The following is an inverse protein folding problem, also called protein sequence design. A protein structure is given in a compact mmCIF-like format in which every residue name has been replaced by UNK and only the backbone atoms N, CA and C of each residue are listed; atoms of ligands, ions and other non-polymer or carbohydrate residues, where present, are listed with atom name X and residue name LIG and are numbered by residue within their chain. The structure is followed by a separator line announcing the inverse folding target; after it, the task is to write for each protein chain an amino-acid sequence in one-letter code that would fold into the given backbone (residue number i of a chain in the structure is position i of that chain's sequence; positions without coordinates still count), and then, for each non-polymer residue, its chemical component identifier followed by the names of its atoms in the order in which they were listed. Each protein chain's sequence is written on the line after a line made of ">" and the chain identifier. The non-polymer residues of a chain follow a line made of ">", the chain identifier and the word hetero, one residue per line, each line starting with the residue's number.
data_IF_247692298754
#
_entry.id   IF_247692298754
#
_cell.length_a   1.000
_cell.length_b   1.000
_cell.length_c   1.000
_cell.angle_alpha   90.00
_cell.angle_beta   90.00
_cell.angle_gamma   90.00
#
_symmetry.space_group_name_H-M   'P 1'
#
loop_
_entity.id
_entity.type
_entity.pdbx_description
1 polymer ?
#
# COMPACT_ATOMS: atom_id res chain seq x y z
N UNK A 1 -28.52 -0.33 -17.14
CA UNK A 1 -27.13 -0.42 -17.87
C UNK A 1 -26.26 -1.73 -17.35
N UNK A 2 -25.43 -2.48 -18.04
CA UNK A 2 -25.13 -3.71 -17.38
C UNK A 2 -24.37 -3.45 -15.94
N UNK A 3 -23.88 -3.76 -15.12
CA UNK A 3 -22.96 -3.39 -14.37
C UNK A 3 -21.39 -3.20 -14.51
N UNK A 4 -20.69 -2.71 -14.41
CA UNK A 4 -19.36 -2.51 -15.12
C UNK A 4 -18.71 -3.56 -14.09
N UNK A 5 -17.58 -4.32 -14.82
CA UNK A 5 -16.66 -5.66 -14.33
C UNK A 5 -15.66 -4.99 -12.98
N UNK A 6 -15.06 -3.93 -12.84
CA UNK A 6 -14.40 -3.25 -12.09
C UNK A 6 -14.63 -1.66 -11.83
N UNK A 7 -14.91 -1.53 -10.47
CA UNK A 7 -14.82 -0.01 -10.00
C UNK A 7 -13.70 0.16 -9.35
N UNK A 8 -12.87 1.18 -10.09
CA UNK A 8 -11.87 1.80 -9.23
C UNK A 8 -11.85 2.58 -8.24
N UNK A 9 -11.32 2.51 -7.08
CA UNK A 9 -11.65 3.40 -5.58
C UNK A 9 -10.48 3.93 -5.31
N UNK A 10 -10.51 5.92 -5.30
CA UNK A 10 -9.90 5.91 -5.38
C UNK A 10 -9.81 7.13 -4.54
N UNK A 11 -9.51 7.75 -3.13
CA UNK A 11 -8.68 8.61 -2.15
C UNK A 11 -7.96 9.49 -3.10
N UNK A 12 -8.85 11.25 -2.85
CA UNK A 12 -7.91 11.68 -3.58
C UNK A 12 -7.42 12.81 -2.80
N UNK A 13 -6.39 13.85 -2.92
CA UNK A 13 -6.12 14.76 -1.89
C UNK A 13 -4.87 15.75 -3.00
N UNK A 14 -5.21 16.97 -3.40
CA UNK A 14 -4.39 17.87 -4.18
C UNK A 14 -3.46 16.97 -5.00
N UNK A 15 -4.02 16.00 -5.60
CA UNK A 15 -3.38 14.96 -6.64
C UNK A 15 -3.38 15.41 -8.25
N UNK A 16 -3.70 16.68 -8.24
CA UNK A 16 -3.84 16.85 -10.57
C UNK A 16 -2.54 16.27 -10.80
N UNK A 17 -1.62 16.66 -10.25
CA UNK A 17 -0.39 16.71 -10.83
C UNK A 17 -0.49 14.63 -11.14
N UNK A 18 -0.52 14.04 -10.15
CA UNK A 18 -0.54 12.58 -10.06
C UNK A 18 -1.82 11.83 -10.93
N UNK A 19 -2.63 12.50 -10.93
CA UNK A 19 -4.21 12.13 -12.07
C UNK A 19 -3.93 12.12 -13.23
N UNK A 20 -2.83 13.53 -13.66
CA UNK A 20 -2.75 13.38 -14.76
C UNK A 20 -1.94 12.43 -15.22
N UNK A 21 -0.93 11.54 -14.67
CA UNK A 21 -0.36 10.51 -15.23
C UNK A 21 -1.50 9.36 -14.85
N UNK A 22 -2.35 8.75 -13.68
CA UNK A 22 -2.81 7.99 -13.91
C UNK A 22 -4.32 7.91 -14.20
N UNK A 23 -4.86 8.97 -14.40
CA UNK A 23 -6.14 8.95 -15.85
C UNK A 23 -5.77 8.60 -16.76
N UNK A 24 -5.01 9.29 -17.74
CA UNK A 24 -4.80 8.37 -19.33
C UNK A 24 -4.21 6.65 -19.16
N UNK A 25 -3.39 6.55 -18.12
CA UNK A 25 -3.18 5.18 -18.08
C UNK A 25 -4.27 4.35 -17.60
N UNK A 26 -5.77 4.60 -16.90
CA UNK A 26 -6.39 3.65 -16.56
C UNK A 26 -7.28 3.87 -18.11
N UNK A 27 -7.83 4.69 -18.59
CA UNK A 27 -8.07 5.15 -19.99
C UNK A 27 -7.49 4.47 -21.07
N UNK A 28 -6.17 3.67 -21.11
CA UNK A 28 -5.47 2.91 -21.95
C UNK A 28 -5.91 1.48 -21.79
N UNK A 29 -6.52 1.12 -20.76
CA UNK A 29 -6.59 -0.62 -20.05
C UNK A 29 -7.18 -1.27 -20.92
N UNK A 30 -6.92 -2.62 -21.43
CA UNK A 30 -7.58 -3.57 -21.89
C UNK A 30 -8.02 -4.69 -21.75
N UNK A 31 -8.69 -5.65 -21.99
CA UNK A 31 -8.64 -6.83 -22.09
C UNK A 31 -9.63 -6.89 -20.23
N UNK A 32 -9.95 -5.90 -20.13
CA UNK A 32 -10.75 -5.52 -18.31
C UNK A 32 -11.96 -5.25 -18.04
N UNK A 33 -12.96 -5.52 -19.11
CA UNK A 33 -14.38 -5.24 -19.15
C UNK A 33 -14.63 -3.79 -19.11
N UNK A 34 -15.93 -3.51 -18.77
CA UNK A 34 -16.31 -2.01 -18.54
C UNK A 34 -15.38 -1.55 -17.04
N UNK A 35 -14.99 -0.14 -17.27
CA UNK A 35 -14.46 0.24 -15.66
C UNK A 35 -15.18 1.21 -15.57
N UNK A 36 -15.58 1.58 -14.13
CA UNK A 36 -15.85 2.96 -13.89
C UNK A 36 -14.70 3.62 -12.94
N UNK A 37 -14.62 4.53 -12.50
CA UNK A 37 -13.70 5.69 -11.19
C UNK A 37 -14.76 6.34 -10.75
N UNK A 38 -14.70 5.56 -9.20
CA UNK A 38 -15.15 6.17 -7.96
C UNK A 38 -14.52 6.71 -6.85
N UNK A 39 -14.45 8.09 -6.80
CA UNK A 39 -13.42 8.69 -6.41
C UNK A 39 -13.78 9.69 -4.64
N UNK A 40 -13.33 9.52 -3.89
CA UNK A 40 -13.33 10.29 -2.68
C UNK A 40 -12.30 11.55 -2.85
N UNK A 41 -12.70 13.17 -2.95
CA UNK A 41 -11.83 13.73 -3.17
C UNK A 41 -12.05 14.57 -1.93
N UNK A 42 -10.84 14.51 -0.58
CA UNK A 42 -10.74 15.16 0.50
C UNK A 42 -10.34 16.77 0.18
N UNK A 43 -11.75 17.87 0.16
CA UNK A 43 -11.59 18.79 -0.15
C UNK A 43 -10.07 19.59 -0.79
N UNK A 44 -10.14 18.97 -2.26
CA UNK A 44 -8.96 19.40 -2.98
C UNK A 44 -8.83 20.92 -3.83
N UNK A 45 -7.84 21.88 -3.54
CA UNK A 45 -7.64 23.12 -3.61
C UNK A 45 -7.34 23.33 -4.84
N UNK A 46 -6.64 22.46 -5.85
CA UNK A 46 -6.08 22.26 -7.52
C UNK A 46 -7.40 21.92 -8.07
N UNK A 47 -6.61 21.31 -9.36
CA UNK A 47 -7.46 20.93 -10.18
C UNK A 47 -8.10 19.49 -10.54
N UNK A 48 -7.22 18.44 -9.35
CA UNK A 48 -7.99 17.30 -9.13
C UNK A 48 -9.40 17.00 -9.32
N UNK A 49 -10.16 17.53 -9.04
CA UNK A 49 -11.49 17.26 -9.39
C UNK A 49 -12.16 17.73 -10.85
N UNK A 50 -11.45 19.02 -11.53
CA UNK A 50 -11.82 18.74 -12.94
C UNK A 50 -11.12 17.58 -13.57
N UNK A 51 -10.11 17.22 -12.94
CA UNK A 51 -9.57 15.73 -14.10
C UNK A 51 -10.38 14.41 -13.72
N UNK A 52 -10.87 14.90 -12.44
CA UNK A 52 -11.26 13.76 -12.55
C UNK A 52 -13.06 13.46 -13.51
N UNK A 53 -13.96 14.46 -12.88
CA UNK A 53 -14.93 14.57 -13.87
C UNK A 53 -14.73 14.70 -15.43
N UNK A 54 -13.72 15.15 -16.13
CA UNK A 54 -13.40 15.23 -17.07
C UNK A 54 -13.16 13.77 -17.62
N UNK A 55 -12.51 12.62 -16.76
CA UNK A 55 -12.70 11.29 -17.13
C UNK A 55 -13.57 10.52 -16.66
N UNK A 56 -14.56 10.89 -16.53
CA UNK A 56 -15.92 10.80 -16.02
C UNK A 56 -16.21 9.79 -15.09
N UNK A 57 -15.63 10.19 -13.69
CA UNK A 57 -15.56 9.80 -12.26
C UNK A 57 -16.50 10.16 -11.69
N UNK A 58 -17.35 8.94 -10.91
CA UNK A 58 -18.09 9.67 -10.01
C UNK A 58 -16.92 10.20 -8.31
N UNK A 59 -17.51 11.53 -8.10
CA UNK A 59 -16.73 12.30 -7.39
C UNK A 59 -17.29 12.51 -6.07
N UNK A 60 -17.17 11.79 -5.01
CA UNK A 60 -18.02 12.49 -3.72
C UNK A 60 -16.53 13.48 -2.79
N UNK A 61 -17.24 14.86 -2.45
CA UNK A 61 -15.99 15.70 -1.78
C UNK A 61 -16.34 15.90 -0.22
N UNK A 62 -15.07 15.25 0.23
CA UNK A 62 -15.46 15.51 2.07
C UNK A 62 -14.38 16.32 2.63
N UNK A 63 -14.92 17.13 3.45
CA UNK A 63 -13.54 17.85 4.61
C UNK A 63 -12.72 16.97 4.81
N UNK A 64 -11.00 17.45 4.92
CA UNK A 64 -10.13 17.12 4.97
C UNK A 64 -10.21 16.42 6.85
N UNK A 65 -10.73 16.95 7.39
CA UNK A 65 -11.23 16.52 8.76
C UNK A 65 -11.62 15.07 8.85
N UNK A 66 -12.08 14.36 8.00
CA UNK A 66 -13.20 13.26 8.16
C UNK A 66 -12.66 12.49 7.15
N UNK A 67 -11.51 12.74 6.65
CA UNK A 67 -10.64 11.72 5.26
C UNK A 67 -9.69 10.75 6.91
N UNK A 68 -10.01 9.21 6.34
CA UNK A 68 -9.00 8.11 6.91
C UNK A 68 -9.52 6.66 6.03
N UNK A 69 -7.94 6.36 5.74
CA UNK A 69 -7.61 5.41 4.99
C UNK A 69 -8.89 4.53 4.60
N UNK A 70 -8.99 3.85 5.21
CA UNK A 70 -9.91 2.60 5.62
C UNK A 70 -11.61 3.51 5.40
N UNK A 71 -12.17 4.15 5.89
CA UNK A 71 -13.30 4.79 5.94
C UNK A 71 -13.57 5.30 4.32
N UNK A 72 -12.99 6.43 3.87
CA UNK A 72 -12.74 6.82 2.60
C UNK A 72 -13.19 5.76 1.75
N UNK A 73 -12.05 4.72 1.75
CA UNK A 73 -12.10 3.96 0.85
C UNK A 73 -13.38 2.83 0.89
N UNK A 74 -13.98 2.64 2.07
CA UNK A 74 -15.59 2.29 2.41
C UNK A 74 -16.50 3.11 1.66
N UNK A 75 -16.73 4.33 1.67
CA UNK A 75 -17.42 5.34 0.95
C UNK A 75 -17.59 5.33 -0.24
N UNK A 76 -16.02 5.03 -1.05
CA UNK A 76 -16.00 5.08 -2.47
C UNK A 76 -17.00 3.62 -2.79
N UNK A 77 -16.64 2.46 -2.29
CA UNK A 77 -16.94 1.18 -2.29
C UNK A 77 -18.08 1.02 -1.92
N UNK A 78 -18.74 1.93 -1.12
CA UNK A 78 -20.57 1.78 -1.41
C UNK A 78 -21.27 2.31 -2.35
N UNK A 79 -20.40 3.00 -2.58
CA UNK A 79 -21.23 3.50 -4.06
C UNK A 79 -20.67 3.09 -5.65
N UNK A 80 -19.68 1.63 -5.72
CA UNK A 80 -19.38 1.22 -6.35
C UNK A 80 -20.03 -0.02 -7.30
N UNK A 81 -20.73 -0.19 -8.22
CA UNK A 81 -21.07 -1.21 -8.92
C UNK A 81 -20.46 -2.30 -9.42
N UNK A 82 -19.36 -2.18 -9.67
CA UNK A 82 -18.15 -3.28 -9.98
C UNK A 82 -18.19 -4.59 -9.34
N UNK A 83 -17.82 -5.99 -10.00
CA UNK A 83 -17.86 -7.34 -9.55
C UNK A 83 -16.70 -7.15 -8.68
N UNK A 84 -15.81 -6.52 -9.21
CA UNK A 84 -14.18 -6.20 -8.37
C UNK A 84 -13.93 -4.83 -7.87
N UNK A 85 -13.48 -4.45 -6.98
CA UNK A 85 -12.74 -3.05 -6.38
C UNK A 85 -11.77 -3.08 -6.49
N UNK A 86 -11.49 -2.21 -7.45
CA UNK A 86 -9.65 -2.06 -7.62
C UNK A 86 -9.41 -0.78 -6.67
N UNK A 87 -8.45 -0.96 -5.73
CA UNK A 87 -7.96 0.29 -4.95
C UNK A 87 -6.34 0.54 -5.21
N UNK A 88 -6.76 2.28 -5.67
CA UNK A 88 -5.62 2.33 -6.23
C UNK A 88 -5.06 3.87 -5.19
N UNK A 89 -3.86 4.23 -4.92
CA UNK A 89 -3.36 5.55 -4.88
C UNK A 89 -3.80 6.40 -6.07
N UNK A 90 -3.73 7.43 -5.80
CA UNK A 90 -3.88 8.88 -7.02
C UNK A 90 -2.46 8.79 -7.57
N UNK A 91 -0.89 8.34 -6.90
CA UNK A 91 -0.08 8.46 -7.19
C UNK A 91 0.94 7.28 -7.67
N UNK A 92 -0.29 6.16 -8.15
CA UNK A 92 0.05 4.96 -8.81
C UNK A 92 0.32 4.91 -10.39
N UNK A 93 0.53 4.74 -11.26
CA UNK A 93 1.19 4.55 -12.69
C UNK A 93 1.16 2.98 -13.16
N UNK A 94 -0.09 2.52 -13.73
CA UNK A 94 0.10 1.26 -14.31
C UNK A 94 1.32 1.21 -15.32
N UNK A 95 1.61 0.00 -15.13
CA UNK A 95 3.23 -0.03 -16.42
C UNK A 95 2.89 -0.26 -17.81
N UNK A 96 1.30 -0.07 -18.21
CA UNK A 96 1.02 -0.64 -19.18
C UNK A 96 -0.33 -1.05 -19.33
N UNK A 97 -0.72 -1.47 -20.34
CA UNK A 97 -2.48 -1.48 -20.51
C UNK A 97 -3.14 -2.94 -20.11
N UNK A 98 -2.47 -3.84 -20.05
CA UNK A 98 -3.08 -5.25 -19.43
C UNK A 98 -3.17 -4.95 -17.95
N UNK A 99 -2.14 -4.43 -17.27
CA UNK A 99 -2.14 -3.85 -15.77
C UNK A 99 -3.83 -4.42 -15.15
N UNK A 100 -4.88 -4.16 -15.35
CA UNK A 100 -6.42 -4.19 -14.76
C UNK A 100 -6.49 -5.51 -15.38
N UNK A 101 -6.37 -6.32 -16.38
CA UNK A 101 -6.46 -7.63 -16.72
C UNK A 101 -5.99 -8.33 -15.90
N UNK A 102 -4.26 -8.27 -16.01
CA UNK A 102 -3.62 -9.34 -14.85
C UNK A 102 -3.94 -9.11 -13.78
N UNK A 103 -3.91 -8.26 -13.01
CA UNK A 103 -4.55 -8.03 -11.73
C UNK A 103 -5.50 -8.89 -11.17
N UNK A 104 -6.78 -8.64 -12.27
CA UNK A 104 -8.11 -8.79 -11.87
C UNK A 104 -8.37 -11.06 -12.39
N UNK A 105 -7.22 -11.27 -13.03
CA UNK A 105 -7.57 -12.39 -13.61
C UNK A 105 -7.73 -13.31 -12.48
N UNK A 106 -6.89 -13.40 -11.40
CA UNK A 106 -7.17 -14.44 -10.17
C UNK A 106 -8.27 -14.75 -9.75
N UNK A 107 -9.58 -13.57 -9.50
CA UNK A 107 -10.75 -13.68 -9.26
C UNK A 107 -11.64 -15.09 -10.03
N UNK A 108 -11.06 -15.56 -11.46
CA UNK A 108 -11.64 -16.55 -11.98
C UNK A 108 -11.78 -17.81 -11.03
N UNK A 109 -10.95 -17.59 -10.10
CA UNK A 109 -11.19 -18.90 -8.68
C UNK A 109 -12.24 -18.16 -7.61
N UNK A 110 -12.96 -19.05 -7.48
CA UNK A 110 -14.28 -18.26 -6.53
C UNK A 110 -13.42 -18.10 -4.85
N UNK A 111 -12.25 -18.63 -4.95
CA UNK A 111 -11.84 -18.54 -3.37
C UNK A 111 -11.45 -17.55 -3.10
N UNK A 112 -11.05 -16.79 -4.31
CA UNK A 112 -10.06 -15.50 -4.20
C UNK A 112 -10.71 -14.35 -3.85
N UNK A 113 -10.31 -14.03 -2.55
CA UNK A 113 -10.89 -12.33 -2.00
C UNK A 113 -10.13 -10.97 -2.60
N UNK A 114 -8.89 -11.18 -2.53
CA UNK A 114 -7.87 -10.30 -3.05
C UNK A 114 -7.17 -10.31 -3.20
N UNK A 115 -6.18 -9.60 -4.27
CA UNK A 115 -5.14 -9.57 -5.41
C UNK A 115 -4.71 -8.19 -5.13
N UNK A 116 -3.33 -8.84 -4.64
CA UNK A 116 -2.35 -7.26 -4.68
C UNK A 116 -1.26 -7.31 -6.02
N UNK A 117 -0.88 -6.46 -6.31
CA UNK A 117 -0.16 -5.76 -7.59
C UNK A 117 1.24 -5.64 -6.95
N UNK A 118 2.37 -6.22 -7.96
CA UNK A 118 3.78 -5.67 -8.18
C UNK A 118 4.12 -4.20 -7.96
N UNK A 119 4.85 -3.83 -6.70
CA UNK A 119 5.19 -2.29 -6.68
C UNK A 119 6.84 -2.46 -7.57
N UNK A 120 7.10 -1.49 -8.36
CA UNK A 120 8.41 -1.04 -8.61
C UNK A 120 8.42 0.11 -8.63
N UNK A 121 9.55 1.43 -8.49
CA UNK A 121 10.15 2.40 -8.58
C UNK A 121 9.71 2.82 -10.21
N UNK A 122 9.62 3.88 -10.51
CA UNK A 122 9.59 4.61 -11.82
C UNK A 122 10.61 4.71 -12.73
N UNK A 123 11.49 4.06 -13.49
CA UNK A 123 12.68 4.47 -14.22
C UNK A 123 13.41 5.70 -13.50
N UNK A 124 12.46 6.92 -13.90
CA UNK A 124 13.05 8.65 -13.61
C UNK A 124 13.04 8.19 -11.99
N UNK A 125 12.77 7.47 -11.16
CA UNK A 125 13.16 8.50 -10.01
C UNK A 125 14.83 8.13 -9.00
N UNK A 126 15.14 8.76 -8.13
CA UNK A 126 16.08 8.99 -7.62
C UNK A 126 16.51 7.81 -7.48
N UNK A 127 17.75 7.03 -7.34
CA UNK A 127 18.76 5.85 -7.56
C UNK A 127 18.02 5.18 -5.94
N UNK A 128 18.37 6.42 -4.73
CA UNK A 128 18.10 5.79 -3.52
C UNK A 128 16.51 5.19 -3.01
N UNK A 129 15.71 6.29 -3.68
CA UNK A 129 14.07 6.09 -3.66
C UNK A 129 14.08 4.70 -4.93
N UNK A 130 14.49 4.35 -5.62
CA UNK A 130 14.48 3.42 -6.30
C UNK A 130 14.51 2.48 -6.03
N UNK A 131 15.57 2.09 -4.56
CA UNK A 131 16.10 0.72 -4.37
C UNK A 131 15.30 0.56 -3.01
N UNK A 132 15.17 1.63 -2.29
CA UNK A 132 13.48 1.81 -1.40
C UNK A 132 12.93 0.82 -1.29
N UNK A 133 12.22 1.06 -2.83
CA UNK A 133 10.98 0.50 -3.30
C UNK A 133 11.53 -1.31 -3.73
N UNK A 134 12.56 -1.01 -4.52
CA UNK A 134 12.86 -2.78 -4.50
C UNK A 134 13.07 -3.70 -3.54
N UNK A 135 13.74 -2.71 -2.28
CA UNK A 135 13.68 -3.74 -1.31
C UNK A 135 12.74 -4.15 -0.27
N UNK A 136 10.99 -3.44 -0.95
CA UNK A 136 10.31 -3.92 -0.40
C UNK A 136 9.94 -5.31 -1.00
N UNK A 137 8.81 -5.89 0.15
CA UNK A 137 8.68 -7.68 -0.38
C UNK A 137 7.51 -7.40 -1.42
N UNK A 138 6.65 -6.38 -2.04
CA UNK A 138 5.69 -5.60 -2.99
C UNK A 138 6.55 -5.33 -4.07
N UNK A 139 7.72 -5.71 -4.19
CA UNK A 139 8.68 -5.69 -5.87
C UNK A 139 9.06 -7.09 -6.14
N UNK A 140 8.86 -7.84 -4.97
CA UNK A 140 8.86 -9.53 -5.45
C UNK A 140 8.28 -9.70 -6.82
N UNK A 141 8.94 -11.19 -7.40
CA UNK A 141 8.29 -11.51 -8.91
C UNK A 141 7.67 -12.82 -8.63
N UNK A 142 7.77 -13.32 -7.10
CA UNK A 142 6.96 -14.96 -7.01
C UNK A 142 5.55 -15.09 -6.50
N UNK A 143 5.12 -15.01 -7.55
CA UNK A 143 3.25 -15.17 -7.66
C UNK A 143 3.25 -16.31 -6.37
N UNK A 144 2.39 -15.72 -5.37
CA UNK A 144 2.05 -16.31 -4.28
C UNK A 144 0.43 -16.74 -3.52
N UNK A 145 -0.17 -17.28 -2.93
CA UNK A 145 -1.07 -17.67 -2.21
C UNK A 145 -1.20 -17.41 -0.74
N UNK A 146 -2.04 -16.98 -0.08
CA UNK A 146 -2.13 -16.75 1.18
C UNK A 146 -3.32 -17.41 1.54
N UNK A 147 -3.41 -18.62 2.70
CA UNK A 147 -4.76 -18.92 3.57
C UNK A 147 -4.69 -19.26 4.19
N UNK A 148 -5.67 -18.98 5.49
CA UNK A 148 -5.85 -19.78 7.10
C UNK A 148 -6.23 -21.54 6.37
N UNK A 149 -5.51 -21.78 7.41
CA UNK A 149 -6.01 -23.85 7.43
C UNK A 149 -7.39 -23.20 8.25
N UNK A 150 -8.48 -24.39 8.17
CA UNK A 150 -9.43 -24.39 9.35
C UNK A 150 -9.37 -24.31 10.79
N UNK A 151 -8.24 -24.31 11.32
CA UNK A 151 -7.53 -24.80 12.59
C UNK A 151 -6.99 -23.49 13.02
N UNK A 152 -7.03 -22.23 12.19
CA UNK A 152 -5.78 -21.28 12.14
C UNK A 152 -5.32 -21.01 13.41
N UNK A 153 -4.16 -20.82 13.56
CA UNK A 153 -3.70 -20.15 14.89
C UNK A 153 -2.47 -18.85 14.13
N UNK A 154 -3.33 -17.96 13.48
CA UNK A 154 -2.74 -17.18 13.31
C UNK A 154 -1.74 -16.15 13.99
N UNK A 155 -2.04 -15.83 15.00
CA UNK A 155 -1.46 -15.50 16.26
C UNK A 155 -0.72 -15.85 16.87
N UNK A 156 -0.33 -17.27 16.75
CA UNK A 156 0.51 -18.35 17.48
C UNK A 156 1.56 -18.07 16.09
N UNK A 157 1.61 -17.78 15.37
CA UNK A 157 3.21 -17.57 14.18
C UNK A 157 3.64 -16.47 14.72
N UNK A 158 5.00 -16.81 14.42
CA UNK A 158 6.18 -15.41 14.82
C UNK A 158 5.67 -14.22 14.21
N UNK A 159 6.23 -13.18 14.88
CA UNK A 159 5.82 -11.97 14.28
C UNK A 159 5.76 -11.24 13.08
N UNK A 160 7.30 -12.03 12.37
CA UNK A 160 7.39 -11.93 11.28
C UNK A 160 6.73 -12.46 9.80
N UNK A 161 6.47 -13.79 10.36
CA UNK A 161 5.35 -14.42 9.22
C UNK A 161 4.28 -14.35 9.63
N UNK A 162 3.43 -13.73 10.64
CA UNK A 162 2.71 -13.13 10.76
C UNK A 162 1.71 -11.88 9.69
N UNK A 163 3.35 -11.03 10.08
CA UNK A 163 3.22 -10.00 9.33
C UNK A 163 3.06 -10.30 7.57
N UNK A 164 3.88 -10.83 7.19
CA UNK A 164 4.00 -11.67 6.03
C UNK A 164 2.75 -12.03 5.74
N UNK A 165 1.98 -12.92 6.36
CA UNK A 165 0.76 -13.44 6.16
C UNK A 165 -0.26 -12.25 5.58
N UNK A 166 -0.43 -11.40 6.70
CA UNK A 166 -1.26 -10.56 6.65
C UNK A 166 -1.41 -9.34 5.79
N UNK A 167 -0.37 -8.86 5.11
CA UNK A 167 0.59 -7.90 4.21
C UNK A 167 -0.52 -7.68 2.91
N UNK A 168 -1.12 -6.61 3.33
CA UNK A 168 -2.40 -6.75 1.68
C UNK A 168 -2.40 -5.28 1.54
N UNK A 169 -1.24 -4.77 0.60
CA UNK A 169 -0.90 -3.39 0.24
C UNK A 169 -2.17 -2.38 -0.74
N UNK A 170 -3.07 -1.70 -0.29
CA UNK A 170 -4.08 -0.95 -0.77
C UNK A 170 -3.33 0.51 -1.51
N UNK A 171 -2.37 0.85 -2.19
CA UNK A 171 -1.68 0.92 -2.84
C UNK A 171 -2.00 0.62 -4.13
N UNK A 172 -1.95 -1.14 -4.67
CA UNK A 172 -2.58 -1.61 -5.84
C UNK A 172 -3.10 -2.48 -5.60
N UNK A 173 -4.14 -2.93 -5.73
CA UNK A 173 -4.83 -4.18 -5.20
C UNK A 173 -6.18 -4.20 -5.88
N UNK A 174 -6.88 -5.33 -5.93
CA UNK A 174 -8.01 -5.63 -6.28
C UNK A 174 -8.97 -6.61 -5.01
N UNK A 175 -10.03 -6.41 -4.61
CA UNK A 175 -11.13 -7.15 -3.98
C UNK A 175 -12.47 -7.45 -4.34
N UNK A 176 -13.15 -8.95 -4.01
CA UNK A 176 -14.10 -9.05 -4.68
C UNK A 176 -15.23 -7.99 -3.84
N UNK A 177 -16.18 -7.59 -4.39
CA UNK A 177 -17.10 -6.72 -4.15
C UNK A 177 -17.94 -7.56 -3.29
N UNK A 178 -18.48 -8.36 -3.17
CA UNK A 178 -19.25 -9.38 -2.68
C UNK A 178 -19.01 -9.64 -1.10
N UNK A 179 -17.31 -10.02 -1.24
CA UNK A 179 -16.63 -10.28 -0.05
C UNK A 179 -16.45 -8.96 0.76
N UNK A 180 -16.25 -7.79 0.11
CA UNK A 180 -16.21 -6.49 0.58
C UNK A 180 -16.82 -5.98 1.09
N UNK A 181 -18.46 -5.78 0.54
CA UNK A 181 -19.89 -5.46 1.62
C UNK A 181 -20.31 -6.67 2.64
N UNK A 182 -18.88 -8.08 2.86
CA UNK A 182 -19.33 -8.75 3.92
C UNK A 182 -18.45 -8.46 5.22
N UNK A 183 -17.17 -7.61 4.63
CA UNK A 183 -15.72 -7.48 5.50
C UNK A 183 -15.59 -5.96 4.67
N UNK A 184 -16.14 -4.89 5.04
CA UNK A 184 -15.20 -3.99 4.53
C UNK A 184 -14.29 -3.33 5.50
N UNK A 185 -13.65 -2.78 5.43
CA UNK A 185 -12.16 -2.14 6.02
C UNK A 185 -12.59 -1.64 7.29
N UNK A 186 -11.94 -1.83 8.58
CA UNK A 186 -12.60 -1.68 9.77
C UNK A 186 -12.18 0.10 9.62
N UNK A 187 -13.28 0.65 10.95
CA UNK A 187 -12.56 1.87 11.06
C UNK A 187 -11.36 1.75 12.45
N UNK A 188 -10.20 1.86 11.83
CA UNK A 188 -8.98 1.97 12.43
C UNK A 188 -7.96 3.58 12.21
N UNK A 189 -7.08 4.09 12.52
CA UNK A 189 -6.46 5.04 12.29
C UNK A 189 -5.42 5.03 10.93
N UNK A 190 -4.92 3.60 11.36
CA UNK A 190 -3.76 2.92 10.67
C UNK A 190 -3.94 1.26 10.11
N UNK A 191 -3.31 1.04 9.12
CA UNK A 191 -3.45 -0.61 8.97
C UNK A 191 -4.71 -1.34 8.87
N UNK A 192 -5.59 -0.67 7.92
CA UNK A 192 -6.89 -0.93 7.89
C UNK A 192 -6.99 -2.53 7.08
N UNK A 193 -6.01 -2.39 5.64
CA UNK A 193 -5.91 -3.34 4.90
C UNK A 193 -5.07 -4.52 5.45
N UNK A 194 -4.02 -4.61 6.70
CA UNK A 194 -3.65 -5.76 7.60
C UNK A 194 -4.75 -6.62 8.50
N UNK A 195 -5.76 -5.33 9.21
CA UNK A 195 -6.92 -5.73 9.53
C UNK A 195 -8.12 -6.65 8.76
N UNK A 196 -8.34 -6.10 7.73
CA UNK A 196 -8.69 -6.61 6.40
C UNK A 196 -8.49 -7.89 6.13
N UNK A 197 -6.98 -7.72 5.99
CA UNK A 197 -6.53 -9.43 5.35
C UNK A 197 -6.89 -10.59 6.19
N UNK A 198 -6.31 -10.29 7.73
CA UNK A 198 -6.77 -11.23 8.74
C UNK A 198 -8.20 -11.61 9.00
N UNK A 199 -8.89 -10.57 8.58
CA UNK A 199 -10.68 -10.84 8.47
C UNK A 199 -11.11 -11.83 7.81
N UNK A 200 -10.38 -11.40 6.57
CA UNK A 200 -11.03 -12.07 5.08
C UNK A 200 -9.82 -13.83 5.09
N UNK A 201 -8.91 -13.97 5.64
CA UNK A 201 -8.17 -14.68 5.64
C UNK A 201 -9.11 -15.68 7.00
N UNK A 202 -9.53 -15.14 7.98
CA UNK A 202 -10.56 -16.23 9.32
C UNK A 202 -11.46 -16.10 8.85
N UNK A 203 -12.43 -15.82 7.83
CA UNK A 203 -13.60 -16.18 6.76
C UNK A 203 -13.38 -17.15 5.72
N UNK A 204 -11.75 -17.55 5.67
CA UNK A 204 -11.23 -18.98 4.74
C UNK A 204 -11.16 -18.45 3.42
N UNK A 205 -11.20 -17.49 3.12
CA UNK A 205 -10.60 -16.52 1.84
C UNK A 205 -9.32 -16.86 1.20
N UNK A 206 -8.86 -16.72 0.34
CA UNK A 206 -7.58 -16.73 -0.09
C UNK A 206 -6.90 -15.33 -0.97
N UNK A 207 -5.69 -14.95 -0.21
CA UNK A 207 -5.49 -13.57 -0.72
C UNK A 207 -3.84 -13.83 -1.53
N UNK A 208 -3.93 -13.52 -3.07
CA UNK A 208 -3.32 -13.34 -3.70
C UNK A 208 -2.25 -12.31 -4.18
N UNK A 209 -0.97 -12.39 -4.40
CA UNK A 209 0.30 -11.63 -4.87
C UNK A 209 0.67 -11.97 -6.63
N UNK A 210 0.46 -11.15 -7.58
CA UNK A 210 0.32 -11.00 -8.69
C UNK A 210 1.07 -10.36 -9.08
N UNK A 211 2.22 -10.65 -9.53
CA UNK A 211 3.94 -10.18 -10.11
C UNK A 211 4.12 -9.53 -11.31
N UNK A 212 2.63 -9.97 -11.97
CA UNK A 212 2.53 -9.40 -13.69
C UNK A 212 2.22 -8.14 -13.54
N UNK A 213 1.03 -8.41 -12.98
CA UNK A 213 0.35 -6.97 -12.31
C UNK A 213 1.27 -6.17 -12.16
N UNK A 214 1.76 -4.83 -12.86
CA UNK A 214 2.94 -3.94 -12.04
C UNK A 214 2.82 -2.80 -12.16
N UNK A 215 2.54 -1.94 -11.28
CA UNK A 215 2.82 -0.41 -10.28
C UNK A 215 3.85 0.60 -10.31
N UNK A 216 3.91 1.46 -11.13
CA UNK A 216 4.88 2.14 -10.41
C UNK A 216 4.28 3.24 -9.30
N UNK A 217 4.88 3.17 -8.15
CA UNK A 217 5.00 3.92 -6.79
C UNK A 217 5.80 4.29 -6.11
N UNK A 218 6.40 5.53 -5.80
CA UNK A 218 7.63 5.51 -5.06
C UNK A 218 7.25 6.82 -4.29
N UNK A 219 8.39 6.91 -3.47
CA UNK A 219 7.96 8.42 -2.48
C UNK A 219 9.80 8.89 -2.12
N UNK A 220 9.88 9.91 -2.99
CA UNK A 220 11.61 10.62 -2.20
C UNK A 220 11.25 11.55 -1.09
N UNK A 221 11.42 10.50 -0.06
CA UNK A 221 11.36 11.56 1.26
C UNK A 221 12.76 12.05 1.56
N UNK A 222 12.28 13.08 2.08
CA UNK A 222 13.51 13.82 3.03
C UNK A 222 13.46 12.69 4.43
N UNK A 223 15.22 13.11 4.82
CA UNK A 223 15.19 12.58 6.24
C UNK A 223 13.99 12.29 7.23
N UNK A 224 13.69 13.91 7.39
CA UNK A 224 12.42 13.90 8.33
C UNK A 224 11.18 13.04 8.28
N UNK A 225 11.08 13.00 7.01
CA UNK A 225 9.49 12.17 6.11
C UNK A 225 10.00 11.35 6.48
N UNK A 226 11.31 10.21 5.80
CA UNK A 226 11.45 8.85 6.03
C UNK A 226 11.72 8.23 7.75
N UNK A 227 12.34 9.32 8.70
CA UNK A 227 12.14 9.30 9.96
C UNK A 227 10.30 8.55 10.66
N UNK A 228 10.02 10.32 9.83
CA UNK A 228 8.54 9.80 10.75
C UNK A 228 7.54 8.98 10.16
N UNK A 229 8.03 8.60 8.57
CA UNK A 229 7.22 7.13 8.59
C UNK A 229 7.79 5.97 8.76
N UNK A 230 8.92 5.35 9.18
CA UNK A 230 9.62 4.52 9.23
C UNK A 230 9.10 4.27 11.15
N UNK A 231 8.87 5.33 12.07
CA UNK A 231 8.47 5.53 13.25
C UNK A 231 7.18 4.89 13.41
N UNK A 232 6.47 5.65 11.99
CA UNK A 232 4.64 5.01 12.31
C UNK A 232 4.57 3.73 11.87
N UNK A 233 5.19 2.98 10.85
CA UNK A 233 5.38 1.75 10.40
C UNK A 233 5.51 0.70 11.71
N UNK A 234 6.90 1.23 12.17
CA UNK A 234 7.65 0.16 13.18
C UNK A 234 6.60 0.42 14.39
N UNK A 235 6.09 1.48 15.00
CA UNK A 235 4.88 1.13 16.21
C UNK A 235 3.99 0.74 16.20
N UNK A 236 3.42 0.35 15.10
CA UNK A 236 2.09 -0.13 14.29
C UNK A 236 2.86 -1.61 14.63
N UNK A 237 3.52 -2.10 13.75
CA UNK A 237 4.46 -3.87 13.38
C UNK A 237 4.19 -3.69 15.25
N UNK A 238 5.07 -3.25 15.97
CA UNK A 238 5.32 -3.70 17.61
C UNK A 238 3.77 -3.55 18.43
N UNK A 239 3.10 -2.33 17.94
CA UNK A 239 1.51 -2.87 18.88
C UNK A 239 0.56 -3.67 18.03
N UNK A 240 0.33 -3.92 17.16
CA UNK A 240 -0.36 -4.92 16.21
C UNK A 240 -0.37 -6.32 16.70
N UNK A 241 1.36 -6.66 16.03
CA UNK A 241 1.83 -7.84 15.60
C UNK A 241 3.14 -8.26 16.57
N UNK A 242 3.21 -7.28 17.62
CA UNK A 242 4.86 -7.93 18.42
C UNK A 242 5.66 -7.71 17.87
N UNK A 243 5.77 -7.39 16.41
CA UNK A 243 7.59 -7.31 15.40
C UNK A 243 8.19 -6.11 15.78
N UNK A 244 9.43 -6.37 16.72
CA UNK A 244 10.22 -5.48 16.73
C UNK A 244 11.38 -5.41 15.57
N UNK A 245 11.20 -4.52 14.50
CA UNK A 245 12.37 -4.26 13.32
C UNK A 245 13.90 -3.95 13.39
N UNK A 246 13.49 -3.16 14.93
CA UNK A 246 15.30 -2.85 15.07
C UNK A 246 15.03 -2.60 17.07
N UNK A 247 15.06 -4.28 17.53
CA UNK A 247 15.49 -3.89 19.21
C UNK A 247 16.41 -3.53 19.81
N UNK A 248 17.70 -3.63 19.23
CA UNK A 248 18.56 -3.12 20.23
C UNK A 248 19.54 -1.92 19.71
N UNK A 249 20.45 -0.55 20.39
CA UNK A 249 21.01 0.10 19.34
C UNK A 249 22.30 -0.71 18.56
N UNK A 250 22.51 -1.43 19.13
CA UNK A 250 23.43 -2.20 18.10
C UNK A 250 22.48 -2.87 16.96
N UNK A 251 21.82 -3.54 16.46
CA UNK A 251 20.94 -3.74 15.52
C UNK A 251 20.56 -2.21 14.78
N UNK A 252 20.99 -0.89 15.22
CA UNK A 252 20.86 0.45 14.28
C UNK A 252 22.30 0.53 13.99
N UNK A 253 23.10 0.37 14.77
CA UNK A 253 24.61 0.83 14.16
C UNK A 253 24.56 -0.39 13.11
N UNK A 254 24.56 -1.66 12.99
CA UNK A 254 24.69 -2.71 11.93
C UNK A 254 23.86 -2.26 10.89
N UNK A 255 22.34 -1.78 11.12
CA UNK A 255 21.57 -1.45 10.36
C UNK A 255 21.57 -0.60 9.37
N UNK A 256 22.51 0.73 9.43
CA UNK A 256 22.54 1.76 8.72
C UNK A 256 23.89 0.93 8.13
N UNK A 257 25.04 0.38 8.84
CA UNK A 257 26.08 -0.22 7.92
C UNK A 257 25.61 -0.60 6.55
N UNK A 258 24.77 -1.64 7.21
CA UNK A 258 24.34 -2.58 5.78
C UNK A 258 23.76 -2.02 5.19
N UNK A 259 22.61 -0.97 5.10
CA UNK A 259 21.77 0.00 4.26
C UNK A 259 22.87 0.47 2.92
N UNK A 260 23.90 1.34 3.87
CA UNK A 260 24.28 2.27 3.14
C UNK A 260 25.29 1.19 2.41
N UNK A 261 26.02 0.26 2.66
CA UNK A 261 26.85 -0.39 2.38
C UNK A 261 26.01 -1.46 0.70
N UNK A 262 24.57 -1.20 0.93
CA UNK A 262 23.83 -1.91 -0.20
C UNK A 262 23.36 -0.76 -1.40
N UNK A 263 23.14 0.54 -0.43
CA UNK A 263 22.88 1.35 -1.73
C UNK A 263 24.43 1.44 -2.52
N UNK A 264 25.53 1.26 -1.96
CA UNK A 264 26.90 1.29 -2.75
C UNK A 264 26.74 0.54 -3.99
N UNK A 265 26.37 -1.20 -3.38
CA UNK A 265 26.60 -2.33 -4.55
C UNK A 265 25.80 -1.72 -5.61
N UNK A 266 24.65 -0.97 -5.50
CA UNK A 266 23.37 -0.90 -5.76
C UNK A 266 24.07 0.32 -6.98
N UNK A 267 24.56 1.47 -6.45
CA UNK A 267 24.73 2.69 -7.47
C UNK A 267 26.01 2.12 -8.14
N UNK A 268 26.66 1.31 -7.73
CA UNK A 268 27.79 0.73 -8.96
C UNK A 268 27.31 -0.43 -9.72
N UNK A 269 25.54 -1.02 -9.39
CA UNK A 269 25.56 -2.23 -10.59
C UNK A 269 24.78 -1.40 -11.48
N UNK A 270 24.60 -0.11 -11.13
CA UNK A 270 23.37 0.83 -12.00
C UNK A 270 24.16 1.87 -12.51
N UNK A 271 25.60 1.68 -13.09
CA UNK A 271 26.39 2.68 -13.49
C UNK A 271 26.10 4.23 -13.07
N UNK A 272 25.43 4.51 -12.16
CA UNK A 272 24.75 5.97 -11.49
C UNK A 272 25.37 6.68 -11.86
N UNK A 273 25.53 8.17 -12.39
CA UNK A 273 26.24 9.31 -12.19
C UNK A 273 26.09 9.86 -10.79
N UNK A 274 27.57 10.76 -10.82
CA UNK A 274 27.18 11.43 -9.32
C UNK A 274 27.24 10.55 -7.86
N UNK A 275 27.79 9.28 -8.23
CA UNK A 275 27.70 8.37 -7.20
C UNK A 275 27.98 8.64 -5.78
N UNK A 276 29.13 9.92 -5.65
CA UNK A 276 29.47 10.38 -4.30
C UNK A 276 28.36 11.20 -3.45
N UNK A 277 27.61 11.81 -4.11
CA UNK A 277 26.30 13.12 -3.99
C UNK A 277 25.21 11.74 -3.13
N UNK A 278 24.52 10.85 -4.21
CA UNK A 278 24.08 9.80 -3.97
C UNK A 278 24.54 9.29 -2.23
N UNK A 279 26.08 8.37 -2.04
CA UNK A 279 26.40 7.93 -0.50
C UNK A 279 25.62 9.05 0.47
N UNK A 280 26.61 10.22 -0.05
CA UNK A 280 26.38 11.28 1.08
C UNK A 280 24.78 11.27 1.73
N UNK A 281 24.00 11.03 0.88
CA UNK A 281 22.87 11.45 1.10
C UNK A 281 22.06 9.96 1.52
N UNK A 282 22.69 8.98 1.35
CA UNK A 282 22.24 7.77 1.40
C UNK A 282 22.77 7.48 3.57
N UNK A 283 23.65 8.31 3.81
CA UNK A 283 23.74 7.96 5.19
C UNK A 283 22.86 8.60 6.47
N UNK A 284 22.58 9.96 5.53
CA UNK A 284 21.19 10.64 6.80
C UNK A 284 19.59 9.80 6.04
N UNK A 285 19.62 9.18 4.67
CA UNK A 285 18.14 9.23 4.46
C UNK A 285 18.43 7.50 5.16
N UNK A 286 19.13 6.43 5.22
CA UNK A 286 19.07 5.13 6.05
C UNK A 286 19.04 5.55 7.10
N UNK A 287 20.01 6.39 7.85
CA UNK A 287 20.17 6.77 9.36
C UNK A 287 19.38 7.00 9.79
N UNK A 288 18.00 7.70 9.16
CA UNK A 288 17.10 8.11 9.31
C UNK A 288 15.99 6.84 9.60
N UNK A 289 16.27 6.32 8.29
CA UNK A 289 15.04 5.28 8.41
C UNK A 289 15.33 4.12 9.69
N UNK A 290 16.23 3.98 9.89
CA UNK A 290 16.37 2.84 10.73
C UNK A 290 16.27 3.33 12.00
N UNK A 291 16.70 4.72 12.37
CA UNK A 291 16.25 5.32 13.52
C UNK A 291 14.68 5.45 13.62
N UNK A 292 14.01 5.51 12.50
CA UNK A 292 12.71 5.35 12.54
C UNK A 292 12.06 3.95 13.15
N UNK A 293 12.74 3.27 12.33
CA UNK A 293 12.01 1.85 13.28
C UNK A 293 12.53 1.63 14.40
N UNK A 294 13.45 2.00 15.18
CA UNK A 294 14.04 1.75 16.55
C UNK A 294 13.37 2.50 17.82
N UNK A 295 12.83 3.60 17.35
CA UNK A 295 12.30 4.09 17.57
C UNK A 295 10.53 4.20 17.97
N UNK A 296 9.94 3.36 16.57
CA UNK A 296 8.98 3.10 16.64
C UNK A 296 8.52 1.57 17.50
N UNK A 297 9.88 0.83 17.34
CA UNK A 297 9.92 -0.70 17.92
C UNK A 297 9.66 -0.19 19.47
N UNK A 298 10.21 1.31 20.21
CA UNK A 298 10.65 1.05 21.69
C UNK A 298 9.28 1.66 22.08
N UNK A 299 7.85 1.77 21.36
CA UNK A 299 6.58 2.44 21.29
C UNK A 299 6.65 4.13 20.97
N UNK A 300 7.66 4.72 20.61
CA UNK A 300 7.58 5.87 19.93
C UNK A 300 6.72 6.36 19.15
N UNK A 301 5.23 6.03 18.73
CA UNK A 301 4.02 6.38 18.10
C UNK A 301 2.83 6.51 18.25
N UNK A 302 1.57 7.24 17.20
CA UNK A 302 0.38 6.88 17.89
C UNK A 302 0.05 6.02 18.23
N UNK A 303 -1.24 5.75 19.08
CA UNK A 303 -2.00 4.57 19.57
C UNK A 303 -2.28 4.32 18.48
N UNK A 304 -2.70 2.91 17.76
CA UNK A 304 -3.52 2.02 16.73
C UNK A 304 -4.92 1.30 17.56
N UNK A 305 -5.58 1.32 18.52
CA UNK A 305 -6.45 1.09 19.21
C UNK A 305 -6.53 2.40 19.69
N UNK A 306 -7.68 2.50 19.80
CA UNK A 306 -9.13 3.32 20.50
C UNK A 306 -8.81 2.67 22.16
N UNK A 307 -8.37 3.22 23.29
CA UNK A 307 -7.89 2.86 24.52
C UNK A 307 -8.66 1.92 24.67
N UNK A 308 -8.56 0.08 24.71
CA UNK A 308 -9.33 -0.51 25.71
C UNK A 308 -9.50 -0.20 26.78
N UNK A 309 -10.48 -0.22 26.96
CA UNK A 309 -11.08 0.59 28.94
C UNK A 309 -9.89 0.26 29.75
N UNK A 310 -9.28 0.61 30.60
CA UNK A 310 -8.31 0.41 31.29
C UNK A 310 -9.83 0.29 32.29
N UNK A 311 -10.93 0.54 32.52
CA UNK A 311 -11.95 0.79 33.86
C UNK A 311 -12.99 -0.74 33.19
N UNK A 312 -12.15 -1.83 33.60
CA UNK A 312 -13.20 -2.88 33.67
C UNK A 312 -12.49 -3.36 35.39
N UNK A 313 -12.72 -3.05 36.28
CA UNK A 313 -12.12 -3.70 37.30
C UNK A 313 -13.01 -2.81 38.79
#
# INVERSE_FOLDING_TARGET
>A
MPSPRLSIVLPTWNGARDLARLLPALAEQVDCGEVEIVAVDSSSTDETRVLLEAAGASVEVIPQSDFRHGATRNRAADRARGELLVFLSQDVVPSGPDFLARLTQVFEDPAVAGATARVLPHPSDDPLTARTVLDSPEAGQVAHARRLDRNGRMWDLPARERVELLRFNNVASAIRASVFREIPFPDVPFGEDFAWAARALTAGHTLRFVPDAVAFHAHDYTPRQAFERYRIDAAFHREIHGHRLRPTVFSVARGIGFEVREDWRYLNRTHTPAKLRHLLRSVGLRGAQVLGQFWGSRGWGPAFWPDSAQDAG
#
